data_IF_328263153873
#
_entry.id   IF_328263153873
#
_cell.length_a   1.000
_cell.length_b   1.000
_cell.length_c   1.000
_cell.angle_alpha   90.00
_cell.angle_beta   90.00
_cell.angle_gamma   90.00
#
_symmetry.space_group_name_H-M   'P 1'
#
loop_
_entity.id
_entity.type
_entity.pdbx_description
1 polymer ?
#
# COMPACT_ATOMS: atom_id res chain seq x y z
N UNK A 1 8.85 -23.77 -15.72
CA UNK A 1 7.21 -22.70 -15.01
C UNK A 1 7.64 -21.47 -15.01
N UNK A 2 7.29 -20.11 -15.56
CA UNK A 2 7.66 -18.61 -14.75
C UNK A 2 6.54 -18.42 -13.84
N UNK A 3 6.97 -17.72 -12.96
CA UNK A 3 5.68 -17.49 -11.30
C UNK A 3 4.63 -16.54 -12.60
N UNK A 4 3.91 -16.63 -12.76
CA UNK A 4 2.34 -15.82 -12.87
C UNK A 4 2.31 -13.93 -12.38
N UNK A 5 2.38 -12.88 -13.15
CA UNK A 5 2.81 -12.15 -12.05
C UNK A 5 1.56 -11.94 -11.41
N UNK A 6 1.64 -11.62 -10.10
CA UNK A 6 0.68 -11.21 -8.84
C UNK A 6 -0.45 -10.02 -9.60
N UNK A 7 -1.38 -10.44 -9.70
CA UNK A 7 -2.49 -9.61 -10.11
C UNK A 7 -3.01 -8.26 -8.88
N UNK A 8 -3.12 -7.27 -9.32
CA UNK A 8 -3.42 -5.90 -9.13
C UNK A 8 -3.97 -5.80 -7.56
N UNK A 9 -5.32 -6.72 -7.48
CA UNK A 9 -6.14 -6.84 -6.50
C UNK A 9 -5.36 -7.71 -5.28
N UNK A 10 -4.58 -9.18 -5.66
CA UNK A 10 -3.45 -9.98 -5.08
C UNK A 10 -2.62 -8.93 -4.07
N UNK A 11 -2.25 -8.09 -4.75
CA UNK A 11 -0.96 -7.08 -4.28
C UNK A 11 -1.65 -6.27 -3.52
N UNK A 12 -3.11 -5.48 -3.69
CA UNK A 12 -3.85 -4.94 -2.81
C UNK A 12 -4.21 -5.64 -1.27
N UNK A 13 -4.58 -6.92 -1.36
CA UNK A 13 -4.94 -7.86 -0.05
C UNK A 13 -3.33 -7.81 0.55
N UNK A 14 -2.23 -8.30 -0.10
CA UNK A 14 -1.04 -7.81 0.41
C UNK A 14 -0.71 -6.86 1.10
N UNK A 15 -0.53 -5.76 0.54
CA UNK A 15 -0.35 -4.47 1.23
C UNK A 15 -1.16 -4.40 2.11
N UNK A 16 -2.70 -4.41 2.30
CA UNK A 16 -4.02 -4.54 3.63
C UNK A 16 -3.40 -5.04 4.72
N UNK A 17 -2.89 -6.50 4.36
CA UNK A 17 -2.46 -7.50 5.30
C UNK A 17 -1.15 -7.07 5.57
N UNK A 18 -0.01 -6.18 5.28
CA UNK A 18 1.36 -6.06 5.64
C UNK A 18 1.30 -4.83 6.67
N UNK A 19 0.28 -3.96 5.88
CA UNK A 19 0.24 -2.92 7.04
C UNK A 19 -0.42 -2.82 8.03
N UNK A 20 -1.63 -3.36 8.11
CA UNK A 20 -2.09 -3.90 9.73
C UNK A 20 -1.47 -4.63 10.07
N UNK A 21 -0.53 -5.51 9.92
CA UNK A 21 0.91 -6.11 11.08
C UNK A 21 1.97 -5.38 11.28
N UNK A 22 2.45 -4.82 10.17
CA UNK A 22 3.65 -3.32 10.69
C UNK A 22 3.49 -2.59 11.68
N UNK A 23 2.05 -2.26 11.52
CA UNK A 23 1.16 -1.03 12.50
C UNK A 23 1.80 -2.23 13.91
N UNK A 24 0.69 -3.30 13.86
CA UNK A 24 1.54 -4.29 15.47
C UNK A 24 2.87 -3.93 16.08
N UNK A 25 3.68 -4.55 15.00
CA UNK A 25 5.19 -4.21 15.14
C UNK A 25 6.03 -2.74 15.71
N UNK A 26 5.33 -1.65 15.23
CA UNK A 26 5.58 -0.46 15.08
C UNK A 26 5.05 -0.60 17.12
N UNK A 27 4.42 -1.36 17.59
CA UNK A 27 4.24 -1.98 19.45
C UNK A 27 5.43 -2.21 20.27
N UNK A 28 5.93 -2.90 19.17
CA UNK A 28 7.21 -3.47 19.65
C UNK A 28 8.61 -3.67 19.37
N UNK A 29 9.59 -3.31 20.09
CA UNK A 29 11.05 -2.82 19.33
C UNK A 29 11.89 -4.01 18.50
N UNK A 30 11.19 -5.30 18.61
CA UNK A 30 12.18 -6.57 18.20
C UNK A 30 11.65 -6.94 17.19
N UNK A 31 11.92 -7.03 16.23
CA UNK A 31 11.68 -7.61 14.46
C UNK A 31 10.97 -7.12 13.79
N UNK A 32 11.10 -6.66 13.12
CA UNK A 32 9.93 -5.86 12.10
C UNK A 32 9.98 -6.41 10.68
N UNK A 33 9.95 -7.58 10.54
CA UNK A 33 10.01 -8.55 8.93
C UNK A 33 8.01 -7.63 8.39
N UNK A 34 7.29 -7.61 8.87
CA UNK A 34 6.36 -6.52 8.17
C UNK A 34 6.38 -5.82 7.71
N UNK A 35 7.27 -5.00 8.41
CA UNK A 35 7.72 -3.39 7.85
C UNK A 35 8.68 -3.64 6.96
N UNK A 36 10.11 -4.63 6.64
CA UNK A 36 10.64 -4.27 5.22
C UNK A 36 9.50 -5.29 3.91
N UNK A 37 9.21 -6.45 4.17
CA UNK A 37 8.32 -6.86 3.25
C UNK A 37 6.85 -5.79 2.78
N UNK A 38 6.84 -4.76 3.45
CA UNK A 38 5.99 -3.93 3.16
C UNK A 38 6.64 -2.78 2.51
N UNK A 39 7.64 -2.41 2.44
CA UNK A 39 8.82 -1.46 2.21
C UNK A 39 9.01 -1.85 0.35
N UNK A 40 9.08 -3.30 0.26
CA UNK A 40 9.32 -4.19 -1.05
C UNK A 40 8.20 -3.94 -1.87
N UNK A 41 7.10 -4.27 -1.60
CA UNK A 41 5.79 -4.14 -2.00
C UNK A 41 5.21 -2.70 -2.58
N UNK A 42 5.87 -1.82 -1.62
CA UNK A 42 5.26 -0.21 -2.15
C UNK A 42 6.03 0.27 -2.99
N UNK A 43 7.22 -0.07 -3.08
CA UNK A 43 8.19 0.00 -4.25
C UNK A 43 7.60 -1.24 -5.48
N UNK A 44 6.87 -1.94 -5.69
CA UNK A 44 5.91 -2.22 -6.38
C UNK A 44 5.05 -1.40 -7.44
N UNK A 45 4.23 -1.25 -6.02
CA UNK A 45 3.10 -0.04 -6.26
C UNK A 45 3.37 1.16 -6.66
N UNK A 46 4.63 1.78 -6.12
CA UNK A 46 4.73 3.23 -6.40
C UNK A 46 4.85 3.29 -8.72
N UNK A 47 5.30 2.02 -8.83
CA UNK A 47 5.29 1.86 -10.46
C UNK A 47 3.96 1.98 -11.37
N UNK A 48 2.75 1.79 -10.53
CA UNK A 48 1.44 1.84 -10.81
C UNK A 48 0.77 2.83 -11.87
N UNK A 49 1.65 3.63 -11.70
CA UNK A 49 1.41 5.10 -12.53
C UNK A 49 -0.10 5.48 -12.90
N UNK A 50 -0.22 6.79 -14.25
CA UNK A 50 -0.87 6.86 -15.25
C UNK A 50 -1.54 5.76 -15.69
N UNK A 51 -0.36 4.59 -16.07
CA UNK A 51 -1.60 3.55 -16.96
C UNK A 51 -1.97 2.43 -15.99
N UNK A 52 -2.30 2.33 -14.49
CA UNK A 52 -3.03 1.50 -13.40
C UNK A 52 -2.13 0.41 -13.76
N UNK A 53 -2.80 -0.21 -12.34
CA UNK A 53 -2.73 -1.66 -12.74
C UNK A 53 -3.73 -2.25 -12.71
N UNK A 54 -3.83 -3.35 -13.78
CA UNK A 54 -4.94 -4.29 -14.57
C UNK A 54 -6.26 -4.10 -13.59
N UNK A 55 -7.06 -3.30 -13.86
CA UNK A 55 -8.56 -3.21 -12.93
C UNK A 55 -8.57 -3.58 -11.87
N UNK A 56 -8.18 -3.55 -10.91
CA UNK A 56 -8.47 -3.85 -9.41
C UNK A 56 -9.42 -3.63 -8.67
N UNK A 57 -9.84 -4.36 -7.92
CA UNK A 57 -11.52 -4.39 -6.77
C UNK A 57 -11.40 -3.28 -6.26
N UNK A 58 -12.25 -2.32 -6.47
CA UNK A 58 -12.54 -1.02 -5.91
C UNK A 58 -12.49 -0.66 -4.55
N UNK A 59 -13.19 -2.12 -3.82
CA UNK A 59 -13.46 -2.17 -2.63
C UNK A 59 -11.69 -2.40 -1.55
N UNK A 60 -10.62 -2.94 -2.41
CA UNK A 60 -9.85 -3.59 -2.11
C UNK A 60 -8.90 -2.29 -2.05
N UNK A 61 -8.81 -1.22 -3.43
CA UNK A 61 -8.06 -0.17 -3.62
C UNK A 61 -8.47 0.22 -1.99
N UNK A 62 -9.84 0.97 -1.63
CA UNK A 62 -10.01 1.68 -0.63
C UNK A 62 -9.64 0.65 0.83
N UNK A 63 -9.75 -0.73 0.94
CA UNK A 63 -9.14 -1.14 2.29
C UNK A 63 -7.57 -0.98 2.31
N UNK A 64 -6.71 -1.27 1.23
CA UNK A 64 -5.47 -0.47 1.37
C UNK A 64 -5.14 0.53 1.69
N UNK A 65 -6.26 1.58 0.48
CA UNK A 65 -5.56 2.96 1.28
C UNK A 65 -5.59 2.96 2.90
N UNK A 66 -6.85 3.28 3.53
CA UNK A 66 -7.84 3.05 4.78
C UNK A 66 -6.19 2.79 5.43
N UNK A 67 -5.99 1.28 5.74
CA UNK A 67 -4.56 0.24 6.37
C UNK A 67 -3.06 1.47 6.16
N UNK A 68 -3.55 1.79 5.40
CA UNK A 68 -1.98 2.35 4.65
C UNK A 68 -2.20 4.10 5.66
N UNK A 69 -3.44 4.65 5.70
CA UNK A 69 -3.51 5.80 6.41
C UNK A 69 -3.49 5.57 7.68
N UNK A 70 -3.69 4.36 8.30
CA UNK A 70 -3.53 3.67 9.50
C UNK A 70 -2.49 3.83 10.27
N UNK A 71 -1.28 3.38 9.36
CA UNK A 71 0.46 3.09 9.70
C UNK A 71 0.40 4.34 9.21
N UNK A 72 0.42 5.17 8.37
CA UNK A 72 1.00 6.45 8.46
C UNK A 72 0.80 7.68 9.57
N UNK A 73 -0.31 7.35 10.48
CA UNK A 73 -0.59 8.03 11.33
C UNK A 73 0.39 8.14 12.28
N UNK A 74 0.84 6.57 12.61
CA UNK A 74 1.71 6.47 13.73
C UNK A 74 3.42 6.14 13.61
N UNK A 75 3.65 6.58 12.02
CA UNK A 75 4.97 6.50 11.56
C UNK A 75 5.72 7.98 12.12
N UNK A 76 4.91 9.20 12.60
CA UNK A 76 5.22 10.13 13.23
C UNK A 76 6.63 10.37 14.06
N UNK A 77 7.30 8.75 14.65
CA UNK A 77 8.44 8.46 15.30
C UNK A 77 9.15 8.43 14.69
N UNK A 78 10.63 9.39 15.04
CA UNK A 78 11.94 9.43 14.42
C UNK A 78 12.53 8.07 14.12
N UNK A 79 13.32 7.72 12.58
CA UNK A 79 13.95 6.44 12.33
C UNK A 79 12.98 5.78 11.37
N UNK A 80 11.70 5.56 10.77
CA UNK A 80 10.85 5.77 9.99
C UNK A 80 10.61 6.26 8.60
N UNK A 81 11.86 7.45 8.71
CA UNK A 81 11.37 7.96 7.59
C UNK A 81 11.29 7.64 5.59
N UNK A 82 12.15 6.05 5.33
CA UNK A 82 11.86 5.63 4.19
C UNK A 82 10.50 4.99 4.02
N UNK A 83 10.19 4.43 5.19
CA UNK A 83 8.83 3.82 4.93
C UNK A 83 7.37 4.65 4.59
N UNK A 84 7.78 5.77 5.52
CA UNK A 84 6.94 7.03 5.73
C UNK A 84 6.65 7.50 4.07
N UNK A 85 7.64 7.63 3.17
CA UNK A 85 8.18 7.87 2.03
C UNK A 85 6.77 7.44 1.01
N UNK A 86 7.40 6.22 1.56
CA UNK A 86 6.70 5.10 0.35
C UNK A 86 5.00 4.75 0.40
N UNK A 87 4.68 4.61 1.71
CA UNK A 87 3.46 4.94 2.28
C UNK A 87 2.73 6.12 1.91
N UNK A 88 3.05 7.30 1.50
CA UNK A 88 2.33 8.48 1.12
C UNK A 88 2.47 8.59 0.08
N UNK A 89 3.55 7.78 -1.10
CA UNK A 89 3.19 7.92 -2.61
C UNK A 89 2.79 6.72 -3.02
N UNK A 90 2.40 5.86 -2.37
CA UNK A 90 1.61 5.03 -2.95
C UNK A 90 -0.09 5.25 -2.00
N UNK A 91 -0.29 5.76 -1.22
CA UNK A 91 -1.87 6.57 -1.48
C UNK A 91 -1.96 7.83 -1.83
N UNK A 92 -1.29 8.18 -3.00
CA UNK A 92 -1.52 9.01 -3.78
C UNK A 92 -1.54 8.50 -5.33
N UNK A 93 -1.25 7.14 -5.08
CA UNK A 93 -1.62 6.51 -6.60
C UNK A 93 -2.83 6.19 -6.30
N UNK A 94 -3.17 5.16 -4.91
CA UNK A 94 -4.30 4.81 -5.01
C UNK A 94 -5.67 6.01 -4.38
N UNK A 95 -5.47 7.09 -3.82
CA UNK A 95 -6.04 8.47 -4.38
C UNK A 95 -6.66 8.56 -6.33
N UNK A 96 -5.44 9.09 -6.92
CA UNK A 96 -5.76 9.41 -8.13
C UNK A 96 -6.90 7.69 -8.98
N UNK A 97 -6.49 6.97 -7.93
CA UNK A 97 -7.38 5.73 -8.73
C UNK A 97 -8.69 5.66 -8.71
N UNK A 98 -9.51 6.44 -7.48
CA UNK A 98 -10.48 6.36 -6.68
C UNK A 98 -11.01 7.19 -7.31
N UNK A 99 -10.50 8.87 -7.42
CA UNK A 99 -10.44 9.80 -8.46
C UNK A 99 -11.37 10.15 -10.14
N UNK A 100 -10.04 8.95 -10.37
CA UNK A 100 -10.85 8.66 -12.30
C UNK A 100 -11.64 7.61 -12.10
N UNK A 101 -12.18 6.90 -11.54
CA UNK A 101 -13.61 5.97 -11.11
C UNK A 101 -14.52 7.25 -10.97
N UNK A 102 -14.74 8.12 -10.07
CA UNK A 102 -15.77 9.15 -10.11
C UNK A 102 -15.97 9.75 -10.82
N UNK A 103 -14.66 10.13 -11.84
CA UNK A 103 -14.83 10.88 -12.80
C UNK A 103 -15.87 10.05 -14.07
N UNK A 104 -15.40 8.85 -14.23
CA UNK A 104 -15.64 7.96 -15.39
C UNK A 104 -17.22 7.89 -14.97
N UNK A 105 -17.77 7.69 -13.76
CA UNK A 105 -19.37 7.84 -13.59
C UNK A 105 -19.86 8.87 -13.87
N UNK A 106 -19.49 10.39 -14.13
CA UNK A 106 -20.17 11.49 -13.84
C UNK A 106 -20.44 11.75 -15.26
#
# INVERSE_FOLDING_TARGET
>A
MRPQPESATAMLRRCTALATRARVELLSPHHRPATAELTALLAEMEGWGEAGADDPDPTMIVLAAAALQDLAERLGEPGAEGLAVGVHEVLDVLHGMMAGRIDATA
#
